data_IF_695276760572
#
_entry.id   IF_695276760572
#
_cell.length_a   1.000
_cell.length_b   1.000
_cell.length_c   1.000
_cell.angle_alpha   90.00
_cell.angle_beta   90.00
_cell.angle_gamma   90.00
#
_symmetry.space_group_name_H-M   'P 1'
#
loop_
_entity.id
_entity.type
_entity.pdbx_description
1 polymer ?
#
# COMPACT_ATOMS: atom_id res chain seq x y z
N UNK A 1 48.84 -25.07 44.51
CA UNK A 1 47.80 -23.67 44.27
C UNK A 1 48.03 -23.44 42.93
N UNK A 2 49.02 -22.92 42.19
CA UNK A 2 49.68 -22.15 41.20
C UNK A 2 48.92 -23.41 39.62
N UNK A 3 49.01 -24.65 39.82
CA UNK A 3 48.28 -25.87 38.91
C UNK A 3 47.46 -25.74 38.92
N UNK A 4 46.22 -25.25 39.60
CA UNK A 4 45.08 -25.55 40.22
C UNK A 4 44.48 -24.26 39.60
N UNK A 5 44.98 -23.58 39.79
CA UNK A 5 44.49 -21.82 38.96
C UNK A 5 44.46 -21.93 37.64
N UNK A 6 45.50 -22.54 37.09
CA UNK A 6 45.32 -22.88 36.03
C UNK A 6 44.86 -23.62 35.10
N UNK A 7 44.63 -24.71 35.49
CA UNK A 7 43.28 -25.56 34.88
C UNK A 7 41.81 -24.98 35.17
N UNK A 8 41.65 -24.10 36.37
CA UNK A 8 40.53 -23.74 36.41
C UNK A 8 40.39 -22.62 35.16
N UNK A 9 41.27 -21.89 34.96
CA UNK A 9 41.69 -20.88 33.83
C UNK A 9 41.38 -21.65 32.20
N UNK A 10 41.87 -22.82 32.14
CA UNK A 10 41.88 -23.35 31.33
C UNK A 10 40.06 -24.07 30.61
N UNK A 11 40.13 -24.60 31.66
CA UNK A 11 38.35 -25.04 31.83
C UNK A 11 37.43 -23.65 31.49
N UNK A 12 37.37 -22.91 31.90
CA UNK A 12 36.73 -21.47 32.05
C UNK A 12 36.95 -21.08 29.99
N UNK A 13 38.21 -21.00 29.78
CA UNK A 13 38.40 -20.35 28.19
C UNK A 13 37.63 -21.61 27.76
N UNK A 14 38.36 -22.84 27.71
CA UNK A 14 37.55 -24.25 26.90
C UNK A 14 36.00 -23.39 26.78
N UNK A 15 35.59 -23.47 27.91
CA UNK A 15 33.65 -22.97 27.89
C UNK A 15 33.33 -22.16 27.05
N UNK A 16 33.70 -20.95 27.03
CA UNK A 16 33.90 -19.78 26.49
C UNK A 16 34.32 -19.84 24.74
N UNK A 17 35.42 -20.55 24.44
CA UNK A 17 35.40 -21.54 23.02
C UNK A 17 34.06 -22.15 22.40
N UNK A 18 33.29 -22.52 23.25
CA UNK A 18 32.32 -23.69 22.86
C UNK A 18 31.09 -22.77 22.92
N UNK A 19 30.88 -21.87 24.15
CA UNK A 19 29.77 -21.23 23.51
C UNK A 19 29.78 -19.72 22.28
N UNK A 20 30.95 -19.28 21.81
CA UNK A 20 31.22 -18.40 20.78
C UNK A 20 30.94 -19.25 19.63
N UNK A 21 31.56 -20.59 19.82
CA UNK A 21 31.52 -21.23 18.13
C UNK A 21 30.04 -21.66 18.49
N UNK A 22 29.52 -22.18 19.35
CA UNK A 22 27.88 -22.03 19.00
C UNK A 22 26.48 -20.78 18.22
N UNK A 23 27.16 -19.96 19.39
CA UNK A 23 26.60 -18.61 19.14
C UNK A 23 26.76 -18.06 17.38
N UNK A 24 28.38 -18.45 17.00
CA UNK A 24 28.70 -18.10 15.44
C UNK A 24 27.75 -19.43 14.57
N UNK A 25 27.35 -20.25 15.13
CA UNK A 25 26.54 -21.21 13.96
C UNK A 25 25.28 -20.53 13.81
N UNK A 26 24.48 -20.17 14.87
CA UNK A 26 23.11 -20.27 15.02
C UNK A 26 22.95 -18.82 13.96
N UNK A 27 24.36 -17.64 14.54
CA UNK A 27 24.15 -16.30 14.18
C UNK A 27 23.98 -16.44 11.82
N UNK A 28 24.94 -17.81 12.20
CA UNK A 28 24.90 -18.00 10.37
C UNK A 28 23.39 -18.65 9.71
N UNK A 29 22.64 -19.44 10.95
CA UNK A 29 21.59 -19.65 10.28
C UNK A 29 20.39 -18.51 10.16
N UNK A 30 20.46 -17.91 11.32
CA UNK A 30 19.59 -16.70 11.05
C UNK A 30 19.62 -15.90 9.46
N UNK A 31 21.23 -15.64 9.36
CA UNK A 31 21.58 -14.39 8.14
C UNK A 31 21.41 -14.87 7.15
N UNK A 32 21.45 -16.50 6.65
CA UNK A 32 21.07 -17.39 5.98
C UNK A 32 19.43 -17.27 5.33
N UNK A 33 18.59 -17.62 6.98
CA UNK A 33 17.14 -17.20 6.47
C UNK A 33 16.67 -15.63 6.24
N UNK A 34 17.61 -14.80 6.69
CA UNK A 34 17.38 -13.01 6.44
C UNK A 34 17.68 -13.02 5.28
N UNK A 35 18.54 -13.33 4.58
CA UNK A 35 19.04 -13.64 3.12
C UNK A 35 18.38 -13.90 2.39
N UNK A 36 17.69 -15.15 2.65
CA UNK A 36 16.39 -15.64 1.92
C UNK A 36 15.20 -14.86 1.92
N UNK A 37 14.79 -14.16 2.78
CA UNK A 37 13.47 -13.14 3.20
C UNK A 37 13.65 -12.27 2.14
N UNK A 38 14.63 -11.24 2.19
CA UNK A 38 15.32 -10.16 1.38
C UNK A 38 15.44 -10.68 0.13
N UNK A 39 15.55 -11.76 -0.24
CA UNK A 39 15.61 -12.10 -1.93
C UNK A 39 14.21 -12.05 -2.27
N UNK A 40 13.19 -12.76 -1.70
CA UNK A 40 12.10 -12.85 -1.72
C UNK A 40 11.30 -11.30 -2.33
N UNK A 41 11.69 -10.51 -1.09
CA UNK A 41 11.02 -9.21 -1.13
C UNK A 41 11.51 -8.85 -2.27
N UNK A 42 12.64 -8.70 -2.69
CA UNK A 42 13.47 -8.33 -3.81
C UNK A 42 13.04 -8.71 -5.05
N UNK A 43 12.44 -9.96 -5.50
CA UNK A 43 11.54 -10.54 -6.09
C UNK A 43 9.90 -9.89 -6.26
N UNK A 44 8.75 -9.86 -4.83
CA UNK A 44 7.86 -9.68 -4.79
C UNK A 44 8.17 -7.66 -5.18
N UNK A 45 8.99 -7.56 -5.44
CA UNK A 45 9.21 -5.55 -5.09
C UNK A 45 9.04 -5.77 -6.82
N UNK A 46 10.13 -6.12 -7.26
CA UNK A 46 10.23 -6.38 -8.65
C UNK A 46 9.02 -6.44 -9.37
N UNK A 47 8.26 -7.65 -9.24
CA UNK A 47 6.93 -8.31 -9.75
C UNK A 47 5.94 -7.11 -9.80
N UNK A 48 5.76 -6.96 -8.57
CA UNK A 48 4.87 -5.43 -8.42
C UNK A 48 4.84 -4.39 -9.41
N UNK A 49 6.55 -3.66 -9.63
CA UNK A 49 6.59 -2.99 -10.74
C UNK A 49 6.36 -3.07 -11.69
N UNK A 50 6.51 -4.32 -12.19
CA UNK A 50 6.24 -4.60 -14.19
C UNK A 50 4.91 -5.05 -14.03
N UNK A 51 3.92 -5.18 -13.02
CA UNK A 51 2.38 -5.23 -12.65
C UNK A 51 2.16 -3.96 -13.05
N UNK A 52 2.58 -2.61 -12.03
CA UNK A 52 2.36 -2.12 -12.27
C UNK A 52 2.31 -0.82 -13.33
N UNK A 53 3.70 -1.41 -14.14
CA UNK A 53 4.04 -0.62 -15.61
C UNK A 53 2.77 -1.27 -16.59
N UNK A 54 2.48 -2.58 -16.73
CA UNK A 54 1.71 -3.43 -17.68
C UNK A 54 -0.04 -2.50 -17.30
N UNK A 55 -0.58 -2.25 -15.87
CA UNK A 55 -1.56 -1.85 -15.35
C UNK A 55 -1.71 -0.08 -15.95
N UNK A 56 -0.49 0.25 -15.62
CA UNK A 56 -0.53 1.78 -16.91
C UNK A 56 -0.81 1.38 -18.17
N UNK A 57 0.15 0.24 -18.65
CA UNK A 57 -0.29 -0.02 -20.25
C UNK A 57 -1.20 0.18 -20.77
N UNK A 58 -2.05 -1.44 -20.12
CA UNK A 58 -3.35 -1.36 -20.62
C UNK A 58 -4.47 -0.51 -19.73
N UNK A 59 -4.57 0.00 -18.96
CA UNK A 59 -5.54 1.24 -18.70
C UNK A 59 -5.31 2.22 -18.92
N UNK A 60 -3.92 2.78 -20.21
CA UNK A 60 -4.31 3.68 -20.41
C UNK A 60 -5.67 4.42 -21.53
N UNK A 61 -5.72 5.22 -21.23
CA UNK A 61 -7.05 5.89 -22.14
C UNK A 61 -7.23 5.54 -23.28
N UNK A 62 -6.07 5.87 -24.15
CA UNK A 62 -5.67 5.67 -25.34
C UNK A 62 -5.68 4.33 -25.86
N UNK A 63 -5.29 3.22 -25.02
CA UNK A 63 -5.82 1.50 -25.20
C UNK A 63 -6.88 0.73 -24.59
N UNK A 64 -7.47 1.97 -23.54
CA UNK A 64 -9.18 1.71 -22.97
C UNK A 64 -10.08 1.45 -24.13
N UNK A 65 -9.68 3.09 -24.89
CA UNK A 65 -10.55 3.42 -25.81
C UNK A 65 -10.55 2.63 -27.14
N UNK A 66 -10.02 2.15 -27.55
CA UNK A 66 -9.18 1.19 -28.46
C UNK A 66 -10.01 -0.30 -28.31
N UNK A 67 -10.03 -0.13 -26.87
CA UNK A 67 -10.45 -1.73 -26.63
C UNK A 67 -11.63 -1.51 -26.04
N UNK A 68 -12.12 -0.66 -26.07
CA UNK A 68 -13.71 -0.18 -25.83
C UNK A 68 -14.63 0.22 -27.39
N UNK A 69 -14.27 0.48 -28.33
CA UNK A 69 -14.22 0.63 -29.60
C UNK A 69 -14.08 -1.05 -30.40
N UNK A 70 -13.59 -1.95 -30.10
CA UNK A 70 -13.18 -3.21 -30.35
C UNK A 70 -14.62 -3.39 -29.80
N UNK A 71 -14.62 -3.92 -28.58
CA UNK A 71 -15.69 -4.35 -27.80
C UNK A 71 -16.87 -4.15 -27.26
N UNK A 72 -17.51 -2.34 -27.86
CA UNK A 72 -18.59 -2.33 -27.98
C UNK A 72 -19.34 -1.77 -29.06
N UNK A 73 -20.75 -2.47 -28.82
CA UNK A 73 -21.25 -2.19 -30.10
C UNK A 73 -21.82 -0.87 -30.74
N UNK A 74 -21.33 0.00 -29.53
CA UNK A 74 -21.58 1.29 -29.43
C UNK A 74 -20.99 2.22 -29.23
N UNK A 75 -20.34 3.55 -29.67
CA UNK A 75 -19.74 4.21 -29.47
C UNK A 75 -19.66 4.87 -28.06
N UNK A 76 -18.89 4.43 -27.12
CA UNK A 76 -18.79 4.98 -25.85
C UNK A 76 -18.34 6.39 -25.82
N UNK A 77 -19.12 7.22 -25.13
CA UNK A 77 -19.22 8.46 -24.86
C UNK A 77 -18.69 8.57 -23.32
N UNK A 78 -17.78 8.66 -22.72
CA UNK A 78 -17.48 8.84 -21.39
C UNK A 78 -18.80 10.07 -20.76
N UNK A 79 -19.34 9.54 -20.27
CA UNK A 79 -20.74 10.00 -19.62
C UNK A 79 -21.35 11.45 -20.05
N UNK A 80 -21.81 12.10 -20.80
CA UNK A 80 -21.87 13.56 -20.34
C UNK A 80 -22.64 14.12 -19.68
N UNK A 81 -21.04 15.07 -19.07
CA UNK A 81 -21.23 15.46 -17.65
C UNK A 81 -22.81 15.50 -17.65
N UNK A 82 -22.99 15.12 -16.34
CA UNK A 82 -24.39 14.85 -15.91
C UNK A 82 -25.42 16.43 -16.10
N UNK A 83 -25.71 16.48 -17.05
CA UNK A 83 -26.81 17.27 -17.71
C UNK A 83 -27.53 18.07 -16.18
N UNK A 84 -27.14 17.76 -15.21
CA UNK A 84 -27.87 18.25 -13.66
C UNK A 84 -27.64 19.99 -13.47
N UNK A 85 -26.05 20.48 -14.04
CA UNK A 85 -26.45 21.68 -14.09
C UNK A 85 -25.71 22.52 -14.93
N UNK A 86 -25.45 23.22 -16.07
CA UNK A 86 -24.75 23.79 -17.19
C UNK A 86 -23.38 24.19 -16.65
N UNK A 87 -23.42 25.25 -15.38
CA UNK A 87 -21.84 25.66 -14.96
C UNK A 87 -22.61 25.68 -13.17
N UNK A 88 -21.43 26.32 -12.76
CA UNK A 88 -21.04 26.32 -11.25
C UNK A 88 -22.16 27.24 -10.59
N UNK A 89 -22.16 28.00 -11.47
CA UNK A 89 -23.19 28.87 -10.92
C UNK A 89 -24.98 28.48 -10.45
N UNK A 90 -25.04 27.74 -11.61
CA UNK A 90 -26.39 26.89 -11.65
C UNK A 90 -26.51 25.94 -10.30
N UNK A 91 -25.31 25.54 -9.95
CA UNK A 91 -25.01 24.71 -8.78
C UNK A 91 -25.40 25.42 -7.77
N UNK A 92 -24.35 26.59 -7.64
CA UNK A 92 -24.66 27.70 -6.53
C UNK A 92 -25.67 28.22 -6.15
N UNK A 93 -26.81 28.23 -6.69
CA UNK A 93 -28.02 29.14 -7.04
C UNK A 93 -29.17 27.67 -6.33
N UNK A 94 -28.51 26.40 -7.36
CA UNK A 94 -29.72 25.64 -6.99
C UNK A 94 -29.14 25.34 -4.93
N UNK A 95 -28.40 25.08 -4.87
CA UNK A 95 -27.48 25.07 -3.56
C UNK A 95 -28.40 26.15 -2.17
N UNK A 96 -28.70 27.49 -2.66
CA UNK A 96 -28.84 28.54 -1.84
C UNK A 96 -30.41 28.41 -1.79
N UNK A 97 -31.00 28.22 -3.04
CA UNK A 97 -32.28 27.93 -2.82
C UNK A 97 -33.33 26.76 -2.05
N UNK A 98 -32.34 25.46 -1.81
CA UNK A 98 -32.50 24.34 -0.91
C UNK A 98 -32.07 25.24 0.45
N UNK A 99 -30.90 25.50 1.04
CA UNK A 99 -30.42 26.27 2.66
C UNK A 99 -31.78 27.32 2.76
N UNK A 100 -32.37 27.64 1.94
CA UNK A 100 -33.40 28.83 2.08
C UNK A 100 -34.52 28.14 2.53
N UNK A 101 -35.36 26.92 1.53
CA UNK A 101 -36.17 26.01 2.02
C UNK A 101 -36.30 25.89 3.20
N UNK A 102 -34.82 24.84 3.86
CA UNK A 102 -34.48 24.85 5.12
C UNK A 102 -34.53 25.70 6.20
N UNK A 103 -34.12 26.36 6.25
CA UNK A 103 -34.34 27.87 7.59
C UNK A 103 -35.70 27.99 7.88
N UNK A 104 -36.41 27.93 6.06
CA UNK A 104 -38.25 28.48 6.62
C UNK A 104 -38.70 27.33 7.09
N UNK A 105 -38.83 26.15 6.70
CA UNK A 105 -39.10 25.22 7.41
C UNK A 105 -38.31 25.21 8.76
N UNK A 106 -37.39 25.28 8.94
CA UNK A 106 -36.88 25.11 10.55
C UNK A 106 -37.84 26.17 11.57
N UNK A 107 -37.77 27.42 10.93
CA UNK A 107 -38.38 28.41 11.67
C UNK A 107 -40.20 28.54 11.40
N UNK A 108 -40.41 27.61 10.82
CA UNK A 108 -41.72 27.33 10.81
C UNK A 108 -42.04 26.24 11.88
N UNK A 109 -41.48 24.91 11.80
CA UNK A 109 -41.57 24.45 13.14
C UNK A 109 -40.94 24.23 14.51
N UNK A 110 -40.23 26.21 14.63
CA UNK A 110 -39.68 26.85 15.87
C UNK A 110 -40.88 27.70 16.36
N UNK A 111 -41.95 27.87 15.43
CA UNK A 111 -43.26 28.84 15.90
C UNK A 111 -44.47 27.86 16.34
N UNK A 112 -44.83 26.50 16.32
CA UNK A 112 -45.71 25.67 16.60
C UNK A 112 -45.21 25.37 18.18
#
# INVERSE_FOLDING_TARGET
MFKINLIISICIFSILLGITSAIKNQTRIIEKNINKIDRNIALIEKDLHETQLDYFYVSSPGYLSKKIQQLAFIEYMPMDLSRIYFNYKDFADAQKKITILKTENEKKTQKK
#
